data_IF_552914335323
#
_entry.id   IF_552914335323
#
_cell.length_a   1.000
_cell.length_b   1.000
_cell.length_c   1.000
_cell.angle_alpha   90.00
_cell.angle_beta   90.00
_cell.angle_gamma   90.00
#
_symmetry.space_group_name_H-M   'P 1'
#
loop_
_entity.id
_entity.type
_entity.pdbx_description
1 polymer ?
#
# COMPACT_ATOMS: atom_id res chain seq x y z
N UNK A 1 1.99 -4.64 13.68
CA UNK A 1 2.78 -5.66 13.52
C UNK A 1 2.51 -7.40 13.69
N UNK A 2 1.37 -7.31 13.93
CA UNK A 2 1.27 -8.99 14.20
C UNK A 2 2.14 -9.69 14.92
N UNK A 3 3.14 -9.36 15.18
CA UNK A 3 4.27 -10.05 15.60
C UNK A 3 3.66 -11.13 16.60
N UNK A 4 3.00 -10.80 17.60
CA UNK A 4 2.48 -11.91 18.85
C UNK A 4 1.31 -12.79 18.33
N UNK A 5 0.86 -12.99 16.69
CA UNK A 5 0.70 -14.27 15.84
C UNK A 5 1.80 -14.84 15.57
N UNK A 6 2.58 -14.47 14.75
CA UNK A 6 3.90 -15.61 14.53
C UNK A 6 4.44 -16.13 15.39
N UNK A 7 4.46 -15.90 16.56
CA UNK A 7 5.35 -16.00 17.96
C UNK A 7 4.68 -16.58 18.67
N UNK A 8 3.71 -16.81 18.73
CA UNK A 8 2.36 -17.66 19.67
C UNK A 8 2.69 -19.05 19.05
N UNK A 9 3.26 -19.90 20.35
CA UNK A 9 3.81 -21.25 20.14
C UNK A 9 2.39 -22.16 20.18
N UNK A 10 1.18 -21.84 20.46
CA UNK A 10 -0.34 -21.91 20.80
C UNK A 10 -1.07 -22.29 19.30
N UNK A 11 -0.13 -21.01 18.16
CA UNK A 11 -1.01 -20.52 16.54
C UNK A 11 -2.20 -19.91 16.83
N UNK A 12 -2.39 -18.81 17.95
CA UNK A 12 -3.37 -17.66 18.42
C UNK A 12 -3.59 -17.17 17.12
N UNK A 13 -4.69 -17.23 16.35
CA UNK A 13 -4.97 -15.65 15.95
C UNK A 13 -5.42 -14.47 16.33
N UNK A 14 -4.07 -13.81 17.07
CA UNK A 14 -4.42 -12.95 17.66
C UNK A 14 -4.93 -11.44 16.61
N UNK A 15 -4.78 -11.32 14.97
CA UNK A 15 -5.14 -10.38 14.36
C UNK A 15 -6.61 -10.45 14.84
N UNK A 16 -7.58 -11.65 14.51
CA UNK A 16 -9.16 -11.78 14.04
C UNK A 16 -9.22 -11.76 15.33
N UNK A 17 -9.04 -12.43 16.77
CA UNK A 17 -9.42 -11.99 18.15
C UNK A 17 -9.37 -10.48 18.78
N UNK A 18 -8.35 -9.47 17.83
CA UNK A 18 -8.17 -8.19 18.27
C UNK A 18 -9.23 -7.82 17.48
N UNK A 19 -9.48 -7.90 16.28
CA UNK A 19 -10.57 -7.34 15.27
C UNK A 19 -11.75 -7.46 16.08
N UNK A 20 -11.95 -8.64 16.55
CA UNK A 20 -13.65 -8.68 17.47
C UNK A 20 -13.28 -8.09 18.73
N UNK A 21 -12.44 -8.22 19.61
CA UNK A 21 -12.24 -7.67 20.66
C UNK A 21 -13.08 -6.25 20.63
N UNK A 22 -11.72 -5.01 19.55
CA UNK A 22 -12.15 -3.85 18.99
C UNK A 22 -13.26 -3.56 18.98
N UNK A 23 -14.14 -3.86 17.92
CA UNK A 23 -15.33 -4.08 17.45
C UNK A 23 -16.36 -4.32 18.77
N UNK A 24 -16.50 -5.17 19.56
CA UNK A 24 -17.01 -5.44 20.90
C UNK A 24 -16.77 -3.71 21.88
N UNK A 25 -15.55 -3.82 22.04
CA UNK A 25 -14.92 -2.42 22.50
C UNK A 25 -16.01 -1.53 22.48
N UNK A 26 -16.08 -1.16 21.12
CA UNK A 26 -16.22 0.29 20.28
C UNK A 26 -17.82 0.31 20.63
N UNK A 27 -18.25 -0.84 20.43
CA UNK A 27 -19.94 -1.41 20.68
C UNK A 27 -20.68 -0.88 22.01
N UNK A 28 -19.96 -1.59 23.09
CA UNK A 28 -19.96 -1.91 24.35
C UNK A 28 -19.98 -0.04 25.53
N UNK A 29 -18.63 0.53 24.77
CA UNK A 29 -18.25 1.75 25.53
C UNK A 29 -17.98 2.86 24.82
N UNK A 30 -19.12 3.53 25.37
CA UNK A 30 -19.25 5.26 24.83
C UNK A 30 -17.59 5.53 24.71
N UNK A 31 -17.44 6.15 24.22
CA UNK A 31 -16.23 7.04 24.01
C UNK A 31 -16.22 8.45 23.85
N UNK A 32 -15.07 9.32 24.90
CA UNK A 32 -15.38 10.81 24.61
C UNK A 32 -15.73 11.52 23.24
N UNK A 33 -16.03 12.39 23.00
CA UNK A 33 -17.15 13.28 21.71
C UNK A 33 -15.26 13.94 21.13
N UNK A 34 -14.19 14.13 21.90
CA UNK A 34 -13.02 14.52 21.18
C UNK A 34 -12.42 13.10 20.63
N UNK A 35 -12.45 12.29 21.46
CA UNK A 35 -11.24 10.62 21.10
C UNK A 35 -12.47 10.49 19.54
N UNK A 36 -13.78 10.43 19.53
CA UNK A 36 -14.57 10.42 18.06
C UNK A 36 -14.08 10.98 17.11
N UNK A 37 -14.21 12.70 17.45
CA UNK A 37 -13.72 13.39 16.64
C UNK A 37 -12.53 13.26 15.52
N UNK A 38 -10.97 13.22 16.31
CA UNK A 38 -10.29 12.60 16.27
C UNK A 38 -10.08 11.37 15.52
N UNK A 39 -10.77 10.24 16.18
CA UNK A 39 -11.00 8.82 14.84
C UNK A 39 -11.51 8.97 13.94
N UNK A 40 -12.78 10.04 14.03
CA UNK A 40 -13.12 10.48 12.28
C UNK A 40 -12.44 10.70 11.62
N UNK A 41 -11.90 12.40 12.22
CA UNK A 41 -10.88 12.96 11.24
C UNK A 41 -9.61 11.81 10.51
N UNK A 42 -8.70 10.98 11.42
CA UNK A 42 -7.83 10.09 11.01
C UNK A 42 -8.40 9.27 9.77
N UNK A 43 -9.65 8.77 10.08
CA UNK A 43 -10.37 7.67 9.36
C UNK A 43 -10.81 8.01 7.97
N UNK A 44 -11.18 9.53 8.06
CA UNK A 44 -11.62 9.94 7.04
C UNK A 44 -10.57 10.95 5.94
N UNK A 45 -9.69 11.46 6.50
CA UNK A 45 -8.61 12.54 6.39
C UNK A 45 -7.60 12.06 5.88
N UNK A 46 -7.35 10.71 6.18
CA UNK A 46 -5.87 10.33 5.69
C UNK A 46 -6.04 9.78 4.38
N UNK A 47 -7.35 8.62 4.27
CA UNK A 47 -7.55 8.56 2.33
C UNK A 47 -7.99 9.46 1.69
N UNK A 48 -8.65 10.79 2.01
CA UNK A 48 -8.60 11.59 1.56
C UNK A 48 -7.90 12.42 0.43
N UNK A 49 -8.12 12.47 -0.66
CA UNK A 49 -7.20 13.46 -1.75
C UNK A 49 -6.97 15.04 -0.85
N UNK A 50 -7.53 15.44 -0.06
CA UNK A 50 -7.25 16.74 0.59
C UNK A 50 -6.05 16.36 1.68
N UNK A 51 -5.71 15.40 1.53
CA UNK A 51 -4.22 14.59 2.60
C UNK A 51 -2.99 15.45 2.36
N UNK A 52 -2.90 14.81 1.10
CA UNK A 52 -1.76 15.48 0.21
C UNK A 52 -1.70 16.96 0.37
N UNK A 53 -2.36 17.57 -0.02
CA UNK A 53 -2.21 19.33 0.00
C UNK A 53 -2.15 20.11 1.24
N UNK A 54 -3.07 19.53 2.29
CA UNK A 54 -3.41 19.82 3.78
C UNK A 54 -1.81 19.75 4.05
N UNK A 55 -0.94 18.54 4.33
CA UNK A 55 0.61 17.96 4.51
C UNK A 55 0.88 19.37 3.66
N UNK A 56 1.27 19.25 2.72
CA UNK A 56 2.22 20.14 2.16
C UNK A 56 1.93 21.37 2.74
N UNK A 57 0.57 22.41 2.82
CA UNK A 57 0.68 23.47 3.63
C UNK A 57 0.98 23.79 4.75
N UNK A 58 0.78 22.53 5.93
CA UNK A 58 0.77 22.35 7.22
C UNK A 58 3.23 22.46 6.62
N UNK A 59 3.17 21.44 6.22
CA UNK A 59 5.37 21.06 5.77
C UNK A 59 5.38 22.94 5.61
N UNK A 60 5.15 23.58 4.77
CA UNK A 60 5.59 24.82 4.20
C UNK A 60 4.88 25.83 5.36
N UNK A 61 4.15 25.73 6.69
CA UNK A 61 4.03 26.74 7.31
C UNK A 61 4.80 25.96 9.03
N UNK A 62 5.58 25.04 8.46
CA UNK A 62 6.05 24.05 9.72
C UNK A 62 6.77 25.06 11.03
N UNK A 63 7.76 25.68 10.37
CA UNK A 63 8.93 26.74 11.05
C UNK A 63 7.50 27.62 11.86
N UNK A 64 6.75 28.17 11.60
CA UNK A 64 5.74 28.87 12.17
C UNK A 64 4.73 28.12 13.24
N UNK A 65 4.84 26.84 13.05
CA UNK A 65 4.14 26.11 14.23
C UNK A 65 4.61 26.04 15.81
N UNK A 66 3.67 26.09 16.48
CA UNK A 66 4.62 25.25 17.97
C UNK A 66 4.87 24.20 18.19
N UNK A 67 5.53 24.08 19.19
CA UNK A 67 6.46 22.38 19.36
C UNK A 67 6.36 21.40 19.33
N UNK A 68 4.59 21.64 20.09
CA UNK A 68 4.11 20.52 19.77
C UNK A 68 3.44 20.08 18.88
N UNK A 69 2.94 20.90 17.79
CA UNK A 69 2.09 20.66 16.23
C UNK A 69 4.11 20.06 15.31
N UNK A 70 4.39 20.98 15.77
CA UNK A 70 5.96 20.64 14.55
C UNK A 70 6.18 19.16 14.80
N UNK A 71 6.48 18.97 16.09
CA UNK A 71 6.51 17.79 16.23
C UNK A 71 5.45 16.61 15.47
N UNK A 72 4.34 16.86 15.15
CA UNK A 72 3.38 16.23 14.68
C UNK A 72 3.40 16.32 12.74
N UNK A 73 4.13 17.85 12.45
CA UNK A 73 4.01 17.44 11.04
C UNK A 73 6.15 17.37 10.77
N UNK A 74 5.77 15.89 9.57
CA UNK A 74 7.47 15.60 9.31
C UNK A 74 8.20 16.61 8.29
N UNK A 75 9.10 16.87 8.61
CA UNK A 75 9.47 17.90 7.21
C UNK A 75 9.28 17.48 6.28
N UNK A 76 9.29 18.06 5.14
CA UNK A 76 9.41 17.54 3.71
C UNK A 76 10.27 16.56 3.05
N UNK A 77 10.24 15.58 2.36
CA UNK A 77 11.07 14.56 1.87
C UNK A 77 11.28 15.25 0.77
N UNK A 78 12.09 14.79 -0.14
CA UNK A 78 12.82 14.62 -1.61
C UNK A 78 12.00 12.91 -1.82
N UNK A 79 11.24 13.24 -2.69
CA UNK A 79 10.90 11.88 -3.71
C UNK A 79 11.73 11.14 -4.38
N UNK A 80 13.18 11.99 -4.74
CA UNK A 80 14.05 11.34 -5.55
C UNK A 80 13.27 10.78 -6.89
N UNK A 81 14.82 10.25 -7.58
CA UNK A 81 14.08 9.64 -8.80
C UNK A 81 13.87 8.52 -9.38
N UNK A 82 13.27 8.17 -10.22
CA UNK A 82 11.89 6.97 -10.40
C UNK A 82 12.83 6.40 -11.44
N UNK A 83 13.35 5.14 -12.12
CA UNK A 83 13.78 4.78 -12.89
C UNK A 83 12.78 4.19 -14.28
N UNK A 84 13.10 4.74 -15.33
CA UNK A 84 12.07 4.38 -16.65
C UNK A 84 12.69 3.27 -17.34
N UNK A 85 13.26 2.62 -16.80
CA UNK A 85 13.81 1.44 -17.53
C UNK A 85 12.30 0.47 -17.73
N UNK A 86 12.10 -0.11 -18.96
CA UNK A 86 11.27 -1.23 -19.03
C UNK A 86 11.99 -2.44 -18.73
N UNK A 87 11.48 -3.72 -18.33
CA UNK A 87 11.99 -4.90 -17.56
C UNK A 87 10.35 -5.80 -18.03
N UNK A 88 10.85 -6.86 -18.16
CA UNK A 88 9.98 -8.35 -18.92
C UNK A 88 9.30 -8.45 -17.53
N UNK A 89 9.66 -8.89 -15.94
CA UNK A 89 9.48 -8.88 -14.92
C UNK A 89 8.70 -7.22 -14.69
N UNK A 90 7.78 -7.13 -14.08
CA UNK A 90 6.72 -6.51 -13.57
C UNK A 90 6.22 -6.97 -12.06
N UNK A 91 6.16 -5.51 -10.91
CA UNK A 91 5.52 -5.75 -9.93
C UNK A 91 4.97 -4.53 -9.94
N UNK A 92 3.25 -4.92 -9.52
CA UNK A 92 2.58 -3.87 -8.92
C UNK A 92 2.89 -3.30 -7.76
N UNK A 93 2.57 -2.03 -7.44
CA UNK A 93 3.04 -1.30 -6.43
C UNK A 93 1.82 -0.50 -5.87
N UNK A 94 1.23 -0.66 -4.66
CA UNK A 94 0.42 0.11 -3.97
C UNK A 94 1.01 1.33 -3.56
N UNK A 95 0.90 2.84 -4.35
CA UNK A 95 1.30 3.64 -3.57
C UNK A 95 0.51 4.27 -2.45
N UNK A 96 -0.50 3.64 -2.02
CA UNK A 96 -0.99 4.13 -0.48
C UNK A 96 -1.75 5.65 -0.64
N UNK A 97 -2.17 5.66 0.96
CA UNK A 97 -3.17 6.93 0.45
C UNK A 97 -1.85 8.20 1.15
N UNK A 98 -0.99 7.57 2.79
CA UNK A 98 -0.64 8.49 3.24
C UNK A 98 0.88 8.39 2.99
N UNK A 99 1.88 7.25 2.84
CA UNK A 99 3.21 7.32 2.12
C UNK A 99 3.55 8.16 0.98
N UNK A 100 3.06 8.27 0.04
CA UNK A 100 3.56 9.62 -1.41
C UNK A 100 3.91 10.37 -0.76
N UNK A 101 2.75 11.39 0.31
CA UNK A 101 2.65 12.43 0.99
C UNK A 101 3.75 12.80 1.81
N UNK A 102 4.01 11.47 2.89
CA UNK A 102 4.84 11.86 4.05
C UNK A 102 6.12 11.33 3.85
N UNK A 103 6.08 10.30 2.95
CA UNK A 103 7.66 9.44 2.76
C UNK A 103 7.82 9.18 0.84
N UNK A 104 8.27 9.85 -0.09
CA UNK A 104 7.56 9.89 -1.30
C UNK A 104 8.95 9.03 -1.64
N UNK A 105 10.07 9.34 -1.08
CA UNK A 105 11.37 8.35 -0.89
C UNK A 105 11.32 7.09 -1.04
N UNK A 106 10.68 6.36 -0.34
CA UNK A 106 10.27 4.67 0.19
C UNK A 106 9.71 4.33 -1.82
N UNK A 107 8.75 4.61 -2.57
CA UNK A 107 8.64 4.33 -3.46
C UNK A 107 9.76 4.66 -4.41
N UNK A 108 10.30 5.64 -4.60
CA UNK A 108 11.52 5.60 -4.95
C UNK A 108 12.45 5.01 -5.06
N UNK A 109 13.03 4.58 -3.88
CA UNK A 109 13.89 4.02 -3.29
C UNK A 109 13.96 2.18 -3.34
N UNK A 110 12.16 1.83 -3.44
CA UNK A 110 11.91 0.55 -4.22
C UNK A 110 11.89 0.16 -5.35
N UNK A 111 11.55 0.95 -5.85
CA UNK A 111 11.58 0.98 -7.67
C UNK A 111 13.29 1.39 -8.19
N UNK A 112 14.09 1.33 -7.75
CA UNK A 112 15.34 1.51 -8.13
C UNK A 112 16.23 0.27 -7.66
N UNK A 113 15.55 -0.03 -6.44
CA UNK A 113 16.21 -1.55 -5.93
C UNK A 113 15.74 -2.75 -7.13
N UNK A 114 14.17 -2.69 -7.11
CA UNK A 114 13.66 -3.83 -7.98
C UNK A 114 14.51 -3.44 -9.72
N UNK A 115 14.77 -2.27 -10.52
CA UNK A 115 15.42 -2.04 -11.45
C UNK A 115 16.56 -2.80 -11.46
N UNK A 116 17.31 -2.64 -10.49
CA UNK A 116 19.22 -2.80 -10.39
C UNK A 116 18.36 -4.43 -11.02
N UNK A 117 17.73 -5.55 -10.24
CA UNK A 117 17.83 -6.82 -10.05
C UNK A 117 16.68 -7.11 -11.20
N UNK A 118 16.40 -6.08 -12.46
CA UNK A 118 15.95 -6.20 -13.41
C UNK A 118 14.65 -6.57 -13.46
N UNK A 119 13.33 -5.98 -12.70
CA UNK A 119 11.77 -5.84 -12.02
C UNK A 119 11.58 -4.23 -12.61
N UNK A 120 10.64 -4.33 -13.11
CA UNK A 120 10.08 -3.00 -13.37
C UNK A 120 8.75 -2.83 -12.37
N UNK A 121 9.01 -1.96 -11.28
CA UNK A 121 7.64 -1.05 -10.41
C UNK A 121 6.57 -0.37 -11.50
N UNK A 122 5.51 -1.00 -11.08
CA UNK A 122 4.02 -0.38 -11.86
C UNK A 122 3.15 -0.01 -10.67
N UNK A 123 2.74 1.17 -10.94
CA UNK A 123 2.01 2.20 -10.27
C UNK A 123 0.37 2.21 -10.84
N UNK A 124 -0.28 1.48 -10.28
CA UNK A 124 -2.01 1.86 -11.12
C UNK A 124 -2.55 2.94 -10.48
N UNK A 125 -2.82 4.10 -11.74
CA UNK A 125 -3.05 5.26 -11.26
C UNK A 125 -4.48 5.15 -10.39
N UNK A 126 -5.11 4.17 -10.66
CA UNK A 126 -6.76 4.13 -10.08
C UNK A 126 -6.73 3.58 -8.48
N UNK A 127 -5.70 2.76 -7.71
CA UNK A 127 -5.04 2.41 -7.16
C UNK A 127 -4.88 3.12 -5.65
N UNK A 128 -5.36 3.10 -4.68
CA UNK A 128 -5.75 4.03 -3.66
C UNK A 128 -5.36 3.63 -2.15
N UNK A 129 -5.76 3.85 -1.16
CA UNK A 129 -5.68 3.72 0.46
C UNK A 129 -5.55 1.82 -0.25
N UNK A 130 -5.13 1.36 1.23
CA UNK A 130 -5.05 -0.36 1.49
C UNK A 130 -6.22 -0.68 2.08
N UNK A 131 -6.76 0.26 2.57
CA UNK A 131 -8.00 0.07 3.67
C UNK A 131 -7.80 0.15 4.91
N UNK A 132 -6.56 0.04 5.61
CA UNK A 132 -5.59 -0.45 7.25
C UNK A 132 -6.12 0.21 8.13
N UNK A 133 -6.08 1.99 7.53
CA UNK A 133 -6.63 3.21 8.67
C UNK A 133 -8.20 2.34 9.40
N UNK A 134 -8.69 2.35 8.21
CA UNK A 134 -10.76 2.05 8.31
C UNK A 134 -10.51 0.79 8.99
N UNK A 135 -10.30 0.07 8.30
CA UNK A 135 -9.85 -1.60 9.16
C UNK A 135 -9.51 -0.86 11.27
N UNK A 136 -8.40 -0.33 11.12
CA UNK A 136 -8.21 -0.65 12.54
C UNK A 136 -8.91 0.59 13.31
N UNK A 137 -9.73 1.57 13.24
CA UNK A 137 -10.63 2.25 13.29
C UNK A 137 -12.16 1.77 13.37
N UNK A 138 -12.08 0.40 13.59
CA UNK A 138 -13.33 -0.32 13.00
C UNK A 138 -14.58 0.17 12.44
N UNK A 139 -13.86 0.47 11.36
CA UNK A 139 -14.78 0.68 9.72
C UNK A 139 -14.03 -0.27 8.91
N UNK A 140 -14.63 -1.82 9.20
CA UNK A 140 -14.92 -3.04 8.36
C UNK A 140 -14.79 -2.80 6.52
N UNK A 141 -16.28 -2.38 6.92
CA UNK A 141 -16.83 -2.36 5.35
C UNK A 141 -16.09 -1.23 4.65
N UNK A 142 -16.00 -0.18 5.20
CA UNK A 142 -15.38 0.93 4.40
C UNK A 142 -13.52 0.49 4.37
N UNK A 143 -12.89 0.14 4.59
CA UNK A 143 -12.05 -0.75 3.98
C UNK A 143 -11.95 -1.82 3.29
N UNK A 144 -12.72 -2.85 3.50
CA UNK A 144 -12.98 -3.77 2.35
C UNK A 144 -13.14 -3.14 1.29
N UNK A 145 -14.33 -1.82 1.05
CA UNK A 145 -14.59 -1.31 -0.14
C UNK A 145 -12.96 -0.69 -1.25
N UNK A 146 -12.37 0.07 0.49
CA UNK A 146 -10.90 0.20 -0.82
C UNK A 146 -10.11 -0.44 -0.90
N UNK A 147 -10.26 -1.87 -0.37
CA UNK A 147 -9.21 -2.89 -0.89
C UNK A 147 -10.18 -3.68 -2.13
N UNK A 148 -11.68 -3.66 -2.45
CA UNK A 148 -12.26 -4.06 -3.44
C UNK A 148 -11.68 -3.03 -4.75
N UNK A 149 -11.96 -1.52 -4.77
CA UNK A 149 -11.69 -0.47 -4.97
C UNK A 149 -9.78 -1.01 -5.84
N UNK A 150 -9.05 -1.10 -5.77
CA UNK A 150 -7.12 -1.48 -5.42
C UNK A 150 -7.82 -2.81 -6.22
N UNK A 151 -8.28 -3.83 -6.21
CA UNK A 151 -8.19 -5.11 -6.87
C UNK A 151 -8.67 -4.81 -8.24
N UNK A 152 -10.11 -4.13 -8.46
CA UNK A 152 -10.44 -3.31 -9.76
C UNK A 152 -9.35 -2.44 -10.32
N UNK A 153 -8.81 -2.01 -9.26
CA UNK A 153 -7.90 -1.01 -10.70
C UNK A 153 -6.65 -1.84 -10.81
N UNK A 154 -5.89 -3.12 -10.29
CA UNK A 154 -4.78 -3.94 -10.74
C UNK A 154 -5.44 -4.82 -11.30
N UNK A 155 -6.72 -5.40 -11.39
CA UNK A 155 -6.88 -6.35 -12.43
C UNK A 155 -7.02 -6.24 -13.91
N UNK A 156 -6.98 -5.33 -14.77
CA UNK A 156 -6.38 -4.91 -16.05
C UNK A 156 -4.55 -5.39 -16.18
N UNK A 157 -3.61 -4.80 -14.98
CA UNK A 157 -2.54 -5.05 -14.91
C UNK A 157 -2.60 -7.00 -14.71
N UNK A 158 -3.12 -6.93 -13.99
CA UNK A 158 -2.61 -8.63 -14.20
C UNK A 158 -3.29 -9.93 -14.93
N UNK A 159 -4.58 -9.36 -15.89
CA UNK A 159 -5.05 -9.87 -17.03
C UNK A 159 -3.99 -9.85 -18.00
N UNK A 160 -3.43 -8.49 -18.23
CA UNK A 160 -2.47 -8.39 -19.12
C UNK A 160 -1.14 -9.10 -19.30
N UNK A 161 -0.76 -9.10 -18.10
CA UNK A 161 0.61 -9.90 -17.77
C UNK A 161 0.34 -11.58 -17.91
N UNK A 162 -1.22 -11.99 -17.73
CA UNK A 162 -1.36 -13.59 -18.48
C UNK A 162 -1.25 -14.03 -19.57
N UNK A 163 -1.46 -12.66 -20.45
CA UNK A 163 -2.16 -12.90 -21.73
C UNK A 163 -0.49 -12.68 -22.69
N UNK A 164 0.48 -11.95 -22.17
CA UNK A 164 1.73 -11.51 -22.31
C UNK A 164 2.56 -13.20 -22.08
N UNK A 165 2.70 -14.06 -21.34
CA UNK A 165 3.27 -15.28 -20.76
C UNK A 165 2.88 -16.04 -21.93
N UNK A 166 2.29 -16.31 -22.76
CA UNK A 166 1.49 -17.15 -23.53
C UNK A 166 2.77 -17.69 -24.55
N UNK A 167 3.57 -16.63 -25.00
CA UNK A 167 4.36 -16.73 -26.87
C UNK A 167 5.90 -17.01 -26.28
N UNK A 168 6.32 -17.38 -25.18
CA UNK A 168 7.65 -18.27 -25.44
C UNK A 168 7.88 -19.41 -25.08
N UNK A 169 7.12 -20.56 -25.83
CA UNK A 169 7.60 -22.04 -25.51
C UNK A 169 7.25 -22.53 -26.67
N UNK A 170 7.68 -22.51 -27.95
CA UNK A 170 7.42 -23.00 -28.79
C UNK A 170 8.28 -22.86 -30.43
N UNK A 171 9.61 -23.03 -29.81
CA UNK A 171 10.93 -23.26 -31.13
C UNK A 171 11.57 -24.10 -30.92
N UNK A 172 12.16 -25.54 -30.65
CA UNK A 172 13.37 -26.30 -30.64
C UNK A 172 12.95 -27.31 -31.08
N UNK A 173 12.16 -27.17 -31.96
CA UNK A 173 12.07 -29.13 -32.01
C UNK A 173 13.30 -29.26 -33.52
N UNK A 174 14.32 -29.83 -33.21
CA UNK A 174 15.88 -30.03 -33.38
C UNK A 174 15.80 -31.52 -33.95
N UNK A 175 14.93 -31.69 -35.13
CA UNK A 175 15.42 -33.15 -36.31
C UNK A 175 16.74 -33.74 -35.91
N UNK A 176 16.57 -34.55 -35.48
CA UNK A 176 18.34 -35.66 -35.51
C UNK A 176 17.29 -36.88 -37.12
N UNK A 177 18.37 -36.95 -37.46
CA UNK A 177 18.51 -38.11 -38.83
C UNK A 177 18.95 -39.09 -37.82
N UNK A 178 18.50 -40.06 -37.66
CA UNK A 178 19.42 -41.37 -37.92
C UNK A 178 20.01 -41.78 -39.13
N UNK A 179 21.39 -41.94 -39.18
CA UNK A 179 22.17 -42.90 -40.23
C UNK A 179 22.34 -43.77 -39.34
N UNK A 180 22.15 -45.31 -39.22
CA UNK A 180 22.54 -46.18 -40.09
C UNK A 180 23.67 -47.15 -40.38
N UNK A 181 23.64 -47.90 -39.66
CA UNK A 181 23.87 -49.62 -40.06
C UNK A 181 23.76 -50.50 -38.93
#
# INVERSE_FOLDING_TARGET
CRNCESTCPSGVDYAHLLDIGRKLVDAKVPRPAGERAVRWALKEGIPSPLFAPALALGQAVRALLPASLQAKVPPRQNAGIVPTRTHARRVLLLAGCAQPAMAPNIHSATARVLDAVGIQSVVAPKAGCCGAVKCHLNDQEGGKDQMRANIDAWWPYVQGAQQGGGQEGGAGGGSRRGEGD
#
